data_IF_941334908085
#
_entry.id   IF_941334908085
#
_cell.length_a   1.000
_cell.length_b   1.000
_cell.length_c   1.000
_cell.angle_alpha   90.00
_cell.angle_beta   90.00
_cell.angle_gamma   90.00
#
_symmetry.space_group_name_H-M   'P 1'
#
loop_
_entity.id
_entity.type
_entity.pdbx_description
1 polymer ?
#
# COMPACT_ATOMS: atom_id res chain seq x y z
N UNK A 1 -9.85 4.24 -23.44
CA UNK A 1 -10.00 4.74 -22.35
C UNK A 1 -10.44 6.50 -23.65
N UNK A 2 -11.60 6.67 -22.87
CA UNK A 2 -11.77 8.26 -23.89
C UNK A 2 -11.71 9.37 -22.97
N UNK A 3 -10.84 10.05 -23.59
CA UNK A 3 -10.59 11.52 -22.42
C UNK A 3 -11.66 12.25 -22.30
N UNK A 4 -12.03 13.48 -21.53
CA UNK A 4 -13.16 14.86 -22.02
C UNK A 4 -13.02 15.56 -22.60
N UNK A 5 -11.52 15.51 -23.84
CA UNK A 5 -10.91 16.78 -24.08
C UNK A 5 -10.15 16.01 -25.38
N UNK A 6 -9.79 16.24 -26.52
CA UNK A 6 -9.18 16.71 -27.42
C UNK A 6 -7.38 16.60 -27.06
N UNK A 7 -6.34 15.51 -26.69
CA UNK A 7 -5.36 15.70 -25.86
C UNK A 7 -3.98 15.37 -27.25
N UNK A 8 -3.26 16.01 -27.39
CA UNK A 8 -2.18 15.55 -27.88
C UNK A 8 -2.00 13.96 -27.53
N UNK A 9 -1.23 13.37 -28.30
CA UNK A 9 -0.32 12.15 -28.49
C UNK A 9 0.58 11.87 -27.33
N UNK A 10 1.26 13.00 -27.36
CA UNK A 10 2.40 12.92 -25.94
C UNK A 10 1.64 13.14 -24.75
N UNK A 11 0.53 14.07 -24.55
CA UNK A 11 -0.11 14.22 -23.39
C UNK A 11 -1.36 12.93 -23.03
N UNK A 12 -1.59 12.71 -23.78
CA UNK A 12 -1.89 11.18 -23.48
C UNK A 12 -1.37 10.09 -23.16
N UNK A 13 0.03 9.84 -23.27
CA UNK A 13 0.97 8.80 -23.10
C UNK A 13 1.00 8.85 -21.82
N UNK A 14 1.16 10.50 -21.42
CA UNK A 14 2.03 10.72 -20.14
C UNK A 14 0.77 10.60 -19.36
N UNK A 15 -0.31 11.22 -19.53
CA UNK A 15 -1.22 11.04 -18.52
C UNK A 15 -1.53 9.26 -18.25
N UNK A 16 -2.00 8.42 -19.10
CA UNK A 16 -1.89 6.90 -19.36
C UNK A 16 -1.00 6.28 -18.78
N UNK A 17 0.36 6.92 -18.53
CA UNK A 17 1.50 6.41 -17.47
C UNK A 17 1.22 6.56 -16.17
N UNK A 18 0.83 8.16 -15.93
CA UNK A 18 0.39 8.43 -14.57
C UNK A 18 -0.63 7.45 -14.17
N UNK A 19 -1.53 7.34 -14.83
CA UNK A 19 -2.48 6.23 -14.11
C UNK A 19 -2.29 5.25 -13.78
N UNK A 20 -1.48 4.27 -14.82
CA UNK A 20 -0.96 2.92 -14.69
C UNK A 20 -0.06 3.04 -13.29
N UNK A 21 0.61 4.03 -13.34
CA UNK A 21 1.64 4.23 -11.75
C UNK A 21 0.97 4.34 -10.30
N UNK A 22 -0.49 4.67 -10.94
CA UNK A 22 -1.57 4.89 -9.64
C UNK A 22 -1.88 3.59 -9.22
N UNK A 23 -2.61 2.98 -10.64
CA UNK A 23 -3.01 1.32 -10.71
C UNK A 23 -2.26 0.45 -9.77
N UNK A 24 -1.33 0.57 -10.12
CA UNK A 24 -0.05 -0.04 -9.51
C UNK A 24 -0.02 -0.17 -7.96
N UNK A 25 0.19 1.51 -7.70
CA UNK A 25 -0.08 2.01 -6.27
C UNK A 25 -0.62 1.00 -5.52
N UNK A 26 -1.96 1.34 -5.76
CA UNK A 26 -3.23 0.98 -5.26
C UNK A 26 -3.14 -0.55 -4.95
N UNK A 27 -2.86 -1.55 -6.45
CA UNK A 27 -3.19 -2.61 -6.08
C UNK A 27 -1.55 -3.54 -5.08
N UNK A 28 -0.49 -2.28 -5.43
CA UNK A 28 0.35 -2.73 -4.40
C UNK A 28 -0.44 -2.79 -3.09
N UNK A 29 -0.64 -1.61 -2.37
CA UNK A 29 -1.42 -1.36 -1.36
C UNK A 29 -2.34 -2.19 -0.74
N UNK A 30 -3.44 -2.38 -1.92
CA UNK A 30 -4.52 -3.64 -1.22
C UNK A 30 -3.92 -4.93 -0.82
N UNK A 31 -2.96 -5.26 -1.69
CA UNK A 31 -1.94 -6.32 -1.32
C UNK A 31 -1.78 -6.05 -0.17
N UNK A 32 -0.58 -5.43 0.23
CA UNK A 32 -0.18 -4.82 1.79
C UNK A 32 -1.16 -5.21 3.23
N UNK A 33 -2.12 -4.11 2.48
CA UNK A 33 -3.11 -4.52 3.70
C UNK A 33 -3.98 -5.85 3.60
N UNK A 34 -4.16 -6.92 2.33
CA UNK A 34 -4.64 -7.85 2.63
C UNK A 34 -3.50 -8.74 3.61
N UNK A 35 -2.23 -8.70 2.90
CA UNK A 35 -0.79 -9.52 3.72
C UNK A 35 -0.71 -9.20 5.31
N UNK A 36 -1.22 -7.89 5.70
CA UNK A 36 -0.94 -7.27 7.01
C UNK A 36 -2.30 -7.98 7.66
N UNK A 37 -3.72 -7.80 7.44
CA UNK A 37 -4.90 -8.33 7.89
C UNK A 37 -4.49 -10.17 7.88
N UNK A 38 -4.08 -10.54 7.27
CA UNK A 38 -3.41 -12.11 7.09
C UNK A 38 -2.53 -12.34 8.54
N UNK A 39 -1.75 -11.41 8.41
CA UNK A 39 -0.97 -11.82 9.44
C UNK A 39 -1.35 -11.69 10.45
N UNK A 40 -2.74 -10.19 11.08
CA UNK A 40 -2.67 -9.98 12.34
C UNK A 40 -3.79 -11.13 12.82
N UNK A 41 -4.55 -12.02 11.48
CA UNK A 41 -5.48 -12.42 12.00
C UNK A 41 -4.97 -14.15 12.39
N UNK A 42 -3.90 -14.21 11.60
CA UNK A 42 -2.56 -15.38 12.21
C UNK A 42 -1.82 -15.39 13.48
N UNK A 43 -1.67 -14.14 14.18
CA UNK A 43 -1.11 -13.78 15.23
C UNK A 43 -1.96 -14.18 16.20
N UNK A 44 -3.58 -13.32 15.90
CA UNK A 44 -4.68 -13.77 16.91
C UNK A 44 -4.69 -15.16 17.16
N UNK A 45 -5.06 -15.98 16.08
CA UNK A 45 -5.61 -17.13 16.26
C UNK A 45 -4.54 -17.95 17.49
N UNK A 46 -3.08 -17.80 16.88
CA UNK A 46 -1.80 -18.17 17.87
C UNK A 46 -2.31 -17.87 19.43
N UNK A 47 -2.16 -16.48 19.57
CA UNK A 47 -2.64 -15.38 21.03
C UNK A 47 -3.80 -16.92 21.67
N UNK A 48 -5.04 -17.25 20.57
CA UNK A 48 -5.53 -17.70 21.37
C UNK A 48 -5.69 -19.32 21.56
N UNK A 49 -4.43 -19.98 20.52
CA UNK A 49 -3.86 -21.17 21.01
C UNK A 49 -2.83 -21.16 22.28
N UNK A 50 -2.46 -20.34 22.62
CA UNK A 50 -1.09 -20.00 23.46
C UNK A 50 -2.03 -20.11 24.77
N UNK A 51 -3.34 -18.92 24.78
CA UNK A 51 -3.47 -18.75 25.77
C UNK A 51 -4.69 -20.37 26.33
N UNK A 52 -4.80 -20.88 25.41
CA UNK A 52 -5.60 -22.25 26.32
C UNK A 52 -5.03 -23.33 26.39
N UNK A 53 -3.66 -23.29 25.76
CA UNK A 53 -2.70 -24.52 25.98
C UNK A 53 -1.60 -24.29 27.16
N UNK A 54 -1.51 -23.03 27.33
CA UNK A 54 -0.41 -22.29 28.38
C UNK A 54 -1.06 -21.46 29.49
N UNK A 55 -2.25 -20.30 29.35
CA UNK A 55 -2.53 -19.90 30.50
C UNK A 55 -3.76 -20.63 31.24
N UNK A 56 -4.16 -21.17 30.52
CA UNK A 56 -5.57 -22.16 31.38
C UNK A 56 -4.79 -22.88 32.60
N UNK A 57 -4.11 -23.66 31.92
CA UNK A 57 -3.39 -25.04 32.62
C UNK A 57 -2.30 -24.41 33.46
N UNK A 58 -1.60 -23.47 33.57
CA UNK A 58 -0.40 -22.87 34.30
C UNK A 58 -0.47 -21.73 34.96
N UNK A 59 -2.18 -20.96 35.17
CA UNK A 59 -2.43 -19.87 35.85
C UNK A 59 -1.79 -19.51 37.39
N UNK A 60 -1.04 -20.08 37.82
CA UNK A 60 -0.66 -19.61 39.06
C UNK A 60 0.87 -19.65 39.23
N UNK A 61 1.07 -19.78 38.18
CA UNK A 61 2.87 -19.93 38.07
C UNK A 61 3.22 -19.27 36.70
N UNK A 62 3.78 -17.83 36.70
CA UNK A 62 4.22 -17.35 35.40
C UNK A 62 5.89 -18.13 35.04
N UNK A 63 6.34 -18.83 36.30
CA UNK A 63 7.74 -19.34 35.95
C UNK A 63 7.87 -20.42 35.19
N UNK A 64 6.48 -21.51 35.39
CA UNK A 64 6.31 -22.65 34.81
C UNK A 64 5.67 -21.86 33.50
N UNK A 65 4.87 -21.56 33.23
CA UNK A 65 4.35 -20.66 31.99
C UNK A 65 5.67 -20.34 30.97
N UNK A 66 7.19 -19.77 31.37
CA UNK A 66 8.17 -19.26 30.89
C UNK A 66 9.01 -20.81 30.63
N UNK A 67 8.93 -22.28 31.29
CA UNK A 67 9.83 -22.95 31.42
C UNK A 67 8.68 -23.43 30.22
N UNK A 68 7.65 -23.87 30.29
CA UNK A 68 6.82 -24.51 29.03
C UNK A 68 6.82 -23.98 27.79
N UNK A 69 7.20 -22.62 27.22
CA UNK A 69 7.06 -21.67 26.39
C UNK A 69 8.63 -22.05 25.88
N UNK A 70 9.57 -22.28 26.63
CA UNK A 70 11.24 -22.70 26.22
C UNK A 70 11.51 -24.01 25.67
N UNK A 71 10.70 -25.12 27.14
CA UNK A 71 10.71 -26.48 26.39
C UNK A 71 9.95 -27.01 25.35
N UNK A 72 9.04 -26.05 25.04
CA UNK A 72 7.94 -26.58 23.89
C UNK A 72 8.74 -25.94 22.27
N UNK A 73 9.23 -27.19 21.55
CA UNK A 73 9.91 -26.75 20.14
C UNK A 73 8.70 -26.16 19.25
N UNK A 74 7.40 -26.43 19.25
CA UNK A 74 6.77 -25.79 18.44
C UNK A 74 6.37 -24.08 18.98
N UNK A 75 6.90 -23.84 20.61
CA UNK A 75 7.11 -22.19 20.27
C UNK A 75 8.28 -21.75 19.54
N UNK A 76 9.52 -22.33 19.24
CA UNK A 76 10.19 -21.75 18.46
C UNK A 76 10.45 -21.37 17.18
N UNK A 77 10.10 -22.82 16.68
CA UNK A 77 9.00 -22.81 15.56
C UNK A 77 7.91 -21.54 14.93
N UNK A 78 7.35 -21.33 15.78
CA UNK A 78 6.25 -19.97 15.98
C UNK A 78 6.79 -18.69 15.83
N UNK A 79 7.88 -18.35 16.76
CA UNK A 79 8.38 -17.22 16.71
C UNK A 79 9.14 -17.17 15.19
N UNK A 80 10.03 -17.91 14.88
CA UNK A 80 10.75 -18.02 13.68
C UNK A 80 9.42 -17.55 12.61
N UNK A 81 8.19 -18.05 12.37
CA UNK A 81 6.94 -17.91 11.84
C UNK A 81 6.43 -16.70 11.85
N UNK A 82 6.65 -16.31 12.97
CA UNK A 82 6.49 -15.25 12.96
C UNK A 82 7.01 -14.11 12.56
N UNK A 83 8.54 -14.15 13.17
CA UNK A 83 9.52 -13.14 12.46
C UNK A 83 9.66 -13.29 11.12
N UNK A 84 9.40 -14.34 10.30
CA UNK A 84 9.40 -14.32 8.72
C UNK A 84 8.44 -13.40 8.37
N UNK A 85 7.11 -13.48 8.74
CA UNK A 85 5.98 -12.80 8.79
C UNK A 85 6.30 -11.49 8.64
N UNK A 86 6.50 -10.66 9.88
CA UNK A 86 6.67 -9.49 10.27
C UNK A 86 7.98 -9.11 8.84
N UNK A 87 9.21 -9.76 8.53
CA UNK A 87 9.61 -9.31 7.16
C UNK A 87 9.37 -9.01 6.39
N UNK A 88 8.55 -10.05 6.09
CA UNK A 88 7.61 -9.91 4.77
C UNK A 88 6.84 -9.11 4.48
N UNK A 89 5.73 -8.65 5.57
CA UNK A 89 5.19 -7.43 5.43
C UNK A 89 5.91 -5.95 5.65
N UNK A 90 7.20 -6.30 6.22
CA UNK A 90 7.58 -4.92 5.96
C UNK A 90 8.90 -4.94 4.38
N UNK A 91 8.69 -5.82 4.23
CA UNK A 91 8.95 -5.87 2.76
C UNK A 91 8.35 -5.28 1.73
N UNK A 92 7.35 -5.46 2.04
CA UNK A 92 5.90 -4.96 1.14
C UNK A 92 5.90 -3.60 1.28
N UNK A 93 5.42 -3.43 2.34
CA UNK A 93 5.83 -2.01 3.03
C UNK A 93 6.52 -1.10 1.90
N UNK A 94 8.36 -1.07 2.40
CA UNK A 94 8.95 -0.93 1.71
C UNK A 94 8.72 -0.59 0.30
N UNK A 95 8.50 -1.74 -0.43
CA UNK A 95 8.03 -1.63 -1.82
C UNK A 95 6.57 -1.05 -2.30
N UNK A 96 5.59 -0.92 -1.17
CA UNK A 96 4.60 0.15 -1.41
C UNK A 96 5.08 1.28 -1.51
N UNK A 97 6.11 1.98 -0.67
CA UNK A 97 6.58 2.84 0.06
C UNK A 97 7.05 3.70 -1.40
N UNK A 98 8.02 2.99 -1.97
CA UNK A 98 8.88 3.24 -3.21
C UNK A 98 7.77 3.16 -4.27
N UNK A 99 6.66 2.46 -4.98
CA UNK A 99 5.78 2.87 -5.83
C UNK A 99 4.88 4.35 -5.32
N UNK A 100 4.91 4.61 -3.99
CA UNK A 100 4.11 5.86 -3.50
C UNK A 100 4.60 7.30 -3.89
N UNK A 101 6.24 7.28 -4.12
CA UNK A 101 7.10 7.72 -3.96
C UNK A 101 7.77 7.76 -5.70
N UNK A 102 7.76 6.95 -6.31
CA UNK A 102 7.37 7.17 -7.60
C UNK A 102 6.19 7.68 -8.48
N UNK A 103 5.35 7.07 -8.02
CA UNK A 103 3.79 8.09 -8.53
C UNK A 103 3.56 9.78 -8.05
N UNK A 104 4.60 9.72 -6.83
CA UNK A 104 4.34 11.34 -6.45
C UNK A 104 5.50 12.03 -7.38
N UNK A 105 6.10 11.78 -7.85
CA UNK A 105 7.27 11.96 -8.70
C UNK A 105 6.86 12.36 -10.01
N UNK A 106 6.07 11.12 -10.54
CA UNK A 106 5.56 11.06 -12.11
C UNK A 106 4.86 12.69 -11.86
N UNK A 107 3.36 12.23 -10.49
CA UNK A 107 2.14 13.38 -10.49
C UNK A 107 3.45 15.03 -10.51
N UNK A 108 4.45 15.00 -9.82
CA UNK A 108 5.03 16.59 -9.75
C UNK A 108 5.57 16.66 -11.30
N UNK A 109 5.96 16.21 -11.89
CA UNK A 109 6.33 16.20 -13.11
C UNK A 109 5.50 16.74 -14.45
N UNK A 110 4.46 15.85 -14.13
CA UNK A 110 3.33 16.08 -15.25
C UNK A 110 2.71 17.19 -14.67
N UNK A 111 2.83 17.53 -13.31
CA UNK A 111 2.04 19.44 -12.98
C UNK A 111 3.14 20.82 -13.13
N UNK A 112 4.15 20.38 -13.11
CA UNK A 112 5.65 21.12 -13.47
C UNK A 112 5.32 21.38 -15.26
N UNK A 113 5.08 20.23 -16.05
CA UNK A 113 5.30 19.96 -17.20
C UNK A 113 3.67 20.53 -18.17
N UNK A 114 2.78 20.56 -17.06
CA UNK A 114 1.41 20.34 -17.60
C UNK A 114 1.43 21.95 -18.53
N UNK A 115 2.13 23.10 -17.93
CA UNK A 115 1.66 23.88 -19.09
C UNK A 115 2.25 24.60 -20.44
N UNK A 116 3.53 23.51 -20.78
CA UNK A 116 4.27 23.42 -21.61
C UNK A 116 3.26 21.86 -22.77
N UNK A 117 3.19 21.05 -21.86
CA UNK A 117 2.42 20.17 -22.44
C UNK A 117 0.82 20.65 -22.92
N UNK A 118 0.14 21.49 -22.40
CA UNK A 118 -1.05 21.47 -22.59
C UNK A 118 -1.51 22.47 -23.60
N UNK A 119 -1.70 21.89 -25.16
CA UNK A 119 -2.38 23.20 -26.03
C UNK A 119 -2.76 24.45 -25.61
N UNK A 120 -2.92 25.20 -26.05
CA UNK A 120 -4.01 26.57 -25.57
C UNK A 120 -5.44 26.11 -25.19
N UNK A 121 -5.76 25.15 -26.50
CA UNK A 121 -7.46 24.64 -25.87
C UNK A 121 -7.85 23.90 -25.09
N UNK A 122 -6.70 23.23 -24.31
CA UNK A 122 -6.81 21.87 -23.71
C UNK A 122 -6.27 22.52 -22.04
N UNK A 123 -5.60 23.76 -22.57
CA UNK A 123 -5.23 24.56 -21.36
C UNK A 123 -6.43 25.29 -20.37
N UNK A 124 -6.97 25.88 -21.61
CA UNK A 124 -8.46 26.74 -21.51
C UNK A 124 -9.11 25.16 -20.39
N UNK A 125 -9.82 24.27 -21.43
CA UNK A 125 -10.69 23.48 -20.55
C UNK A 125 -9.70 22.46 -19.57
N UNK A 126 -8.49 22.79 -18.60
CA UNK A 126 -7.75 21.85 -17.95
C UNK A 126 -8.44 21.34 -16.19
N UNK A 127 -9.35 22.37 -16.15
CA UNK A 127 -10.45 22.13 -14.67
C UNK A 127 -10.99 21.13 -15.38
N UNK A 128 -11.46 20.78 -16.35
CA UNK A 128 -12.45 19.41 -16.72
C UNK A 128 -11.91 18.61 -17.09
N UNK A 129 -10.69 18.16 -17.24
CA UNK A 129 -9.67 17.40 -17.03
C UNK A 129 -8.79 16.93 -15.67
N UNK A 130 -8.62 17.95 -14.69
CA UNK A 130 -8.18 17.94 -13.48
C UNK A 130 -9.27 17.47 -12.85
N UNK A 131 -10.58 17.91 -13.06
CA UNK A 131 -11.80 17.37 -12.51
C UNK A 131 -12.32 15.94 -12.66
N UNK A 132 -12.29 15.19 -13.89
CA UNK A 132 -12.32 14.23 -14.74
C UNK A 132 -11.03 13.07 -13.89
N UNK A 133 -9.89 13.61 -13.58
CA UNK A 133 -8.75 12.63 -13.28
C UNK A 133 -8.92 12.85 -11.61
N UNK A 134 -9.67 13.61 -10.73
CA UNK A 134 -10.14 13.39 -9.67
C UNK A 134 -11.00 13.08 -9.41
N UNK A 135 -12.10 12.91 -10.24
CA UNK A 135 -13.37 12.07 -9.89
C UNK A 135 -13.55 10.39 -10.49
N UNK A 136 -12.80 10.10 -11.43
CA UNK A 136 -12.41 9.08 -11.75
C UNK A 136 -11.01 8.08 -11.43
N UNK A 137 -10.08 8.95 -10.89
CA UNK A 137 -9.14 8.23 -10.18
C UNK A 137 -8.61 8.84 -8.62
N UNK A 138 -9.18 9.90 -8.10
CA UNK A 138 -8.65 10.75 -6.88
C UNK A 138 -7.59 11.32 -6.74
N UNK A 139 -7.18 11.56 -8.20
CA UNK A 139 -5.70 11.94 -8.14
C UNK A 139 -6.22 13.86 -8.53
N UNK A 140 -5.26 14.15 -7.54
CA UNK A 140 -5.93 15.73 -7.28
C UNK A 140 -4.35 16.48 -8.25
N UNK A 141 -4.24 16.96 -9.37
CA UNK A 141 -3.61 17.58 -10.01
C UNK A 141 -3.44 19.51 -9.95
N UNK A 142 -4.45 20.14 -8.88
CA UNK A 142 -4.34 21.61 -8.95
C UNK A 142 -3.05 22.01 -8.06
N UNK A 143 -2.76 21.21 -7.35
CA UNK A 143 -1.56 21.79 -5.90
C UNK A 143 -0.52 20.33 -6.45
N UNK A 144 1.04 20.64 -6.04
CA UNK A 144 1.92 20.24 -6.42
C UNK A 144 2.90 19.32 -5.06
N UNK A 145 2.12 19.75 -3.91
CA UNK A 145 1.71 19.28 -2.31
C UNK A 145 0.88 18.46 -2.42
N UNK A 146 0.85 17.90 -1.10
CA UNK A 146 -0.34 16.96 -0.43
C UNK A 146 -1.21 18.11 0.47
#
# INVERSE_FOLDING_TARGET
MIFPIELDEVTEVILKRVMMHKKEWNDMKKRMQLSFILFLLSLALFGLYMYQTIVIPHRPSIERMMMALIDDEHTFWFAVFVGSLAWLVFFYKKKSEKAEQDFHALRCEFIQKSNELLQERAWEKRHVLYEWMKKTYDISLYHENK
#
